data_IF_976500974831
#
_entry.id   IF_976500974831
#
_cell.length_a   1.000
_cell.length_b   1.000
_cell.length_c   1.000
_cell.angle_alpha   90.00
_cell.angle_beta   90.00
_cell.angle_gamma   90.00
#
_symmetry.space_group_name_H-M   'P 1'
#
loop_
_entity.id
_entity.type
_entity.pdbx_description
1 polymer ?
#
# COMPACT_ATOMS: atom_id res chain seq x y z
N UNK A 1 18.97 -0.87 10.03
CA UNK A 1 17.28 -0.94 10.68
C UNK A 1 17.73 -0.33 11.79
N UNK A 2 16.85 0.11 12.61
CA UNK A 2 16.38 0.42 14.16
C UNK A 2 15.31 0.35 14.72
N UNK A 3 15.20 -0.73 15.63
CA UNK A 3 13.68 -0.76 16.36
C UNK A 3 13.65 -0.48 17.83
N UNK A 4 12.52 0.09 17.82
CA UNK A 4 12.14 0.64 19.33
C UNK A 4 11.38 -0.08 19.94
N UNK A 5 11.72 -0.36 21.35
CA UNK A 5 10.50 -1.48 22.13
C UNK A 5 9.38 -0.53 22.66
N UNK A 6 8.07 -0.29 22.24
CA UNK A 6 7.15 0.83 22.90
C UNK A 6 7.16 0.30 24.39
N UNK A 7 6.92 -0.91 24.96
CA UNK A 7 6.55 -1.38 26.18
C UNK A 7 7.49 -0.86 27.04
N UNK A 8 9.15 -1.03 26.73
CA UNK A 8 9.75 -0.55 27.37
C UNK A 8 9.39 1.43 27.62
N UNK A 9 8.79 1.71 26.73
CA UNK A 9 8.55 3.32 26.92
C UNK A 9 7.35 3.89 27.63
N UNK A 10 6.24 3.05 27.33
CA UNK A 10 5.18 3.20 28.11
C UNK A 10 3.68 2.26 28.28
N UNK A 11 3.05 1.88 29.17
CA UNK A 11 1.79 1.10 28.58
C UNK A 11 1.21 0.76 26.81
N UNK A 12 1.18 -0.51 26.53
CA UNK A 12 0.78 -0.86 25.35
C UNK A 12 -0.73 -0.37 24.92
N UNK A 13 -1.32 -0.34 26.20
CA UNK A 13 -2.97 0.08 26.01
C UNK A 13 -3.06 1.73 26.04
N UNK A 14 -2.05 2.07 26.50
CA UNK A 14 -1.82 3.78 25.89
C UNK A 14 -1.04 4.51 25.08
N UNK A 15 0.11 3.19 24.60
CA UNK A 15 0.20 3.81 23.53
C UNK A 15 -0.62 3.54 22.11
N UNK A 16 -1.50 2.57 22.41
CA UNK A 16 -2.75 2.20 21.23
C UNK A 16 -3.20 3.58 21.09
N UNK A 17 -3.92 3.86 22.44
CA UNK A 17 -5.00 4.69 22.43
C UNK A 17 -4.67 5.93 21.73
N UNK A 18 -3.26 6.83 22.21
CA UNK A 18 -2.87 8.02 22.04
C UNK A 18 -2.43 7.79 20.57
N UNK A 19 -2.04 6.53 20.28
CA UNK A 19 -2.10 6.43 17.91
C UNK A 19 -3.58 6.43 17.76
N UNK A 20 -4.49 5.74 18.13
CA UNK A 20 -6.19 6.16 17.81
C UNK A 20 -6.27 7.41 17.60
N UNK A 21 -6.03 8.28 18.84
CA UNK A 21 -6.27 9.85 18.97
C UNK A 21 -5.46 10.45 17.76
N UNK A 22 -4.64 10.51 17.50
CA UNK A 22 -3.89 10.99 16.15
C UNK A 22 -4.45 10.93 15.03
N UNK A 23 -4.94 9.40 14.65
CA UNK A 23 -5.52 9.19 13.24
C UNK A 23 -6.85 9.51 13.49
N UNK A 24 -7.67 9.54 14.15
CA UNK A 24 -8.89 10.58 14.59
C UNK A 24 -8.60 11.81 14.09
N UNK A 25 -7.43 12.41 15.03
CA UNK A 25 -7.03 14.25 14.63
C UNK A 25 -6.34 14.41 13.05
N UNK A 26 -5.82 13.58 12.43
CA UNK A 26 -5.37 13.61 11.17
C UNK A 26 -6.69 13.41 9.96
N UNK A 27 -7.84 12.58 10.21
CA UNK A 27 -8.58 12.47 9.11
C UNK A 27 -9.92 13.38 9.72
N UNK A 28 -9.89 13.91 10.54
CA UNK A 28 -10.91 15.26 11.08
C UNK A 28 -9.93 16.61 10.34
N UNK A 29 -9.04 16.25 9.82
CA UNK A 29 -8.24 17.98 9.90
C UNK A 29 -8.96 18.79 8.55
N UNK A 30 -8.73 19.61 8.06
CA UNK A 30 -9.60 19.80 6.90
C UNK A 30 -8.66 20.07 5.96
N UNK A 31 -9.16 18.90 4.91
CA UNK A 31 -8.27 18.84 3.22
C UNK A 31 -7.66 20.30 2.54
N UNK A 32 -6.88 20.24 1.94
CA UNK A 32 -7.05 21.33 0.59
C UNK A 32 -7.76 20.99 -0.44
N UNK A 33 -7.80 22.64 -0.72
CA UNK A 33 -8.58 22.65 -1.81
C UNK A 33 -8.39 21.79 -3.19
N UNK A 34 -9.68 20.88 -3.58
CA UNK A 34 -9.37 19.60 -4.12
C UNK A 34 -8.72 18.47 -4.13
N UNK A 35 -8.62 18.19 -2.61
CA UNK A 35 -8.26 17.05 -1.77
C UNK A 35 -9.64 16.38 -1.09
N UNK A 36 -10.13 14.93 -1.28
CA UNK A 36 -11.26 14.79 -0.26
C UNK A 36 -11.18 14.59 1.24
N UNK A 37 -10.13 13.87 1.08
CA UNK A 37 -9.22 13.60 2.87
C UNK A 37 -7.94 14.21 2.77
N UNK A 38 -7.40 14.05 4.10
CA UNK A 38 -6.08 14.19 4.63
C UNK A 38 -5.85 12.66 4.98
N UNK A 39 -5.14 11.33 4.63
CA UNK A 39 -4.38 10.31 4.52
C UNK A 39 -3.57 9.78 5.64
N UNK A 40 -3.08 8.90 6.36
CA UNK A 40 -2.08 8.50 7.18
C UNK A 40 -1.30 8.00 6.13
N UNK A 41 -0.06 7.87 6.87
CA UNK A 41 1.07 6.79 5.73
C UNK A 41 0.59 5.79 5.65
N UNK A 42 0.48 4.82 4.31
CA UNK A 42 -0.06 3.40 4.38
C UNK A 42 -1.02 3.47 3.83
N UNK A 43 -2.46 3.92 4.18
CA UNK A 43 -3.46 4.10 3.74
C UNK A 43 -3.97 3.83 2.58
N UNK A 44 -3.30 4.81 1.55
CA UNK A 44 -2.98 4.65 0.52
C UNK A 44 -2.51 3.59 -0.25
N UNK A 45 -1.68 2.67 0.09
CA UNK A 45 -0.98 1.30 -0.46
C UNK A 45 -2.07 0.36 0.53
N UNK A 46 -2.99 0.35 1.73
CA UNK A 46 -3.43 -0.46 1.75
C UNK A 46 -4.99 -0.62 1.01
N UNK A 47 -5.25 0.46 0.65
CA UNK A 47 -6.54 0.37 -0.09
C UNK A 47 -6.39 0.22 -1.72
N UNK A 48 -5.17 -0.17 -2.07
CA UNK A 48 -4.60 -0.21 -3.46
C UNK A 48 -4.41 -1.95 -3.09
N UNK A 49 -3.46 -2.29 -2.08
CA UNK A 49 -3.29 -4.09 -1.89
C UNK A 49 -4.54 -4.55 -1.74
N UNK A 50 -6.07 -4.07 -1.02
CA UNK A 50 -7.11 -4.30 -1.14
C UNK A 50 -7.68 -4.23 -2.57
N UNK A 51 -7.73 -3.38 -3.08
CA UNK A 51 -8.27 -3.56 -4.33
C UNK A 51 -7.58 -4.54 -5.38
N UNK A 52 -6.34 -4.94 -5.12
CA UNK A 52 -5.23 -5.54 -5.63
C UNK A 52 -5.86 -7.00 -5.66
N UNK A 53 -5.83 -7.15 -4.70
CA UNK A 53 -6.76 -8.69 -4.03
C UNK A 53 -7.86 -8.97 -4.81
N UNK A 54 -8.78 -8.10 -5.32
CA UNK A 54 -10.40 -8.41 -5.88
C UNK A 54 -10.01 -8.53 -7.34
N UNK A 55 -9.54 -7.38 -7.51
CA UNK A 55 -9.64 -7.27 -8.89
C UNK A 55 -7.71 -7.68 -10.06
N UNK A 56 -7.05 -7.80 -8.98
CA UNK A 56 -5.76 -8.23 -9.40
C UNK A 56 -4.90 -7.09 -9.97
N UNK A 57 -3.43 -7.12 -9.92
CA UNK A 57 -2.44 -5.95 -9.91
C UNK A 57 -3.07 -5.44 -11.69
N UNK A 58 -2.69 -4.22 -11.71
CA UNK A 58 -3.40 -3.41 -12.66
C UNK A 58 -1.64 -3.01 -13.52
N UNK A 59 -1.03 -4.38 -14.37
CA UNK A 59 0.04 -3.95 -15.06
C UNK A 59 -0.12 -3.00 -16.26
N UNK A 60 1.07 -1.94 -16.37
CA UNK A 60 0.79 -1.37 -17.96
C UNK A 60 1.51 -2.18 -18.49
N UNK A 61 0.86 -1.56 -19.90
CA UNK A 61 1.19 -2.23 -21.12
C UNK A 61 2.88 -2.68 -21.42
N UNK A 62 3.42 -1.64 -21.01
CA UNK A 62 4.76 -1.99 -21.27
C UNK A 62 5.74 -2.89 -20.14
N UNK A 63 4.81 -3.22 -19.01
CA UNK A 63 5.36 -3.92 -18.29
C UNK A 63 4.87 -5.54 -18.47
N UNK A 64 3.85 -5.85 -18.52
CA UNK A 64 3.27 -6.78 -19.75
C UNK A 64 4.34 -7.24 -20.83
N UNK A 65 4.90 -6.61 -21.76
CA UNK A 65 5.90 -6.43 -23.01
C UNK A 65 7.08 -6.97 -22.51
N UNK A 66 7.62 -6.82 -21.48
CA UNK A 66 8.71 -6.82 -20.51
C UNK A 66 9.02 -8.39 -19.77
N UNK A 67 7.96 -8.22 -19.06
CA UNK A 67 7.67 -9.90 -18.49
C UNK A 67 7.48 -10.83 -19.58
N UNK A 68 6.55 -10.72 -20.73
CA UNK A 68 6.87 -11.57 -22.09
C UNK A 68 8.42 -11.88 -22.31
N UNK A 69 8.88 -10.78 -22.83
CA UNK A 69 10.61 -11.00 -23.60
C UNK A 69 11.36 -11.64 -22.20
N UNK A 70 10.99 -11.59 -20.83
CA UNK A 70 11.48 -12.53 -19.78
C UNK A 70 11.32 -13.94 -19.87
N UNK A 71 10.29 -14.23 -20.16
CA UNK A 71 9.55 -16.00 -20.22
C UNK A 71 10.15 -16.02 -21.83
N UNK A 72 10.65 -15.68 -22.30
CA UNK A 72 11.13 -15.73 -24.01
C UNK A 72 12.09 -16.13 -24.02
N UNK A 73 13.23 -15.41 -22.67
CA UNK A 73 14.56 -15.18 -22.82
C UNK A 73 14.94 -16.35 -21.55
N UNK A 74 14.24 -16.48 -21.32
CA UNK A 74 14.32 -17.76 -19.71
C UNK A 74 13.60 -19.27 -20.74
N UNK A 75 12.83 -19.07 -21.23
CA UNK A 75 12.47 -20.47 -22.06
C UNK A 75 10.91 -20.97 -21.07
N UNK A 76 10.85 -19.79 -19.97
CA UNK A 76 9.58 -20.01 -19.43
C UNK A 76 8.25 -20.02 -19.93
N UNK A 77 6.76 -20.37 -19.58
CA UNK A 77 5.15 -20.19 -20.16
C UNK A 77 5.50 -18.93 -20.00
N UNK A 78 4.95 -18.16 -21.09
CA UNK A 78 4.51 -16.51 -20.82
C UNK A 78 2.95 -16.56 -20.16
N UNK A 79 3.26 -15.76 -18.92
CA UNK A 79 2.11 -15.67 -18.36
C UNK A 79 0.99 -15.16 -18.83
N UNK A 80 -0.39 -15.67 -18.64
CA UNK A 80 -1.67 -15.17 -19.49
C UNK A 80 -1.96 -13.62 -19.38
N UNK A 81 -1.92 -12.50 -18.31
CA UNK A 81 -1.89 -11.69 -18.15
C UNK A 81 -0.82 -10.41 -18.80
N UNK A 82 0.15 -11.46 -19.53
CA UNK A 82 1.38 -10.98 -20.36
C UNK A 82 0.94 -10.81 -21.69
N UNK A 83 -0.11 -11.57 -22.14
CA UNK A 83 -0.50 -12.15 -23.51
C UNK A 83 -1.15 -10.65 -24.28
N UNK A 84 -1.63 -9.56 -23.29
CA UNK A 84 -2.54 -8.36 -24.18
C UNK A 84 -1.75 -7.46 -23.53
#
# INVERSE_FOLDING_TARGET
FTVFHVDAMTDRSAFNSRVQSLIDEIHAAPAAEGIESVLLPGEREWKNAAAAQVHGIPLPPDVRMKLREAAELTGLPIPNFATT
#
